data_IF_086140937898
#
_entry.id   IF_086140937898
#
_cell.length_a   1.000
_cell.length_b   1.000
_cell.length_c   1.000
_cell.angle_alpha   90.00
_cell.angle_beta   90.00
_cell.angle_gamma   90.00
#
_symmetry.space_group_name_H-M   'P 1'
#
loop_
_entity.id
_entity.type
_entity.pdbx_description
1 polymer ?
#
# COMPACT_ATOMS: atom_id res chain seq x y z
N UNK A 1 -31.08 -8.97 17.92
CA UNK A 1 -31.00 -9.50 18.17
C UNK A 1 -30.89 -10.38 19.49
N UNK A 2 -31.21 -11.77 19.75
CA UNK A 2 -31.82 -12.53 20.78
C UNK A 2 -30.56 -13.62 20.58
N UNK A 3 -29.45 -14.15 21.64
CA UNK A 3 -28.17 -14.85 21.62
C UNK A 3 -28.51 -16.07 20.79
N UNK A 4 -29.67 -16.48 20.89
CA UNK A 4 -30.03 -17.64 20.30
C UNK A 4 -30.02 -17.68 18.27
N UNK A 5 -30.38 -16.51 17.74
CA UNK A 5 -30.58 -16.41 16.63
C UNK A 5 -29.63 -15.14 16.16
N UNK A 6 -28.31 -15.80 16.58
CA UNK A 6 -27.13 -14.90 16.17
C UNK A 6 -26.50 -16.08 14.72
N UNK A 7 -26.58 -15.15 13.51
CA UNK A 7 -25.81 -15.76 12.48
C UNK A 7 -25.19 -14.87 11.66
N UNK A 8 -24.08 -15.51 11.37
CA UNK A 8 -23.23 -14.32 10.58
C UNK A 8 -23.95 -14.37 9.19
N UNK A 9 -23.04 -13.09 8.49
CA UNK A 9 -23.55 -13.13 7.10
C UNK A 9 -23.14 -13.98 5.88
N UNK A 10 -24.12 -14.39 5.14
CA UNK A 10 -23.97 -15.52 4.22
C UNK A 10 -22.17 -15.16 3.31
N UNK A 11 -21.66 -16.68 3.67
CA UNK A 11 -20.39 -16.71 3.08
C UNK A 11 -19.03 -16.01 3.83
N UNK A 12 -19.20 -15.75 5.06
CA UNK A 12 -18.47 -15.20 6.21
C UNK A 12 -17.71 -15.97 6.88
N UNK A 13 -18.19 -17.06 7.23
CA UNK A 13 -17.60 -18.65 7.80
C UNK A 13 -17.40 -19.54 6.75
N UNK A 14 -16.25 -20.23 6.29
CA UNK A 14 -16.02 -21.25 5.82
C UNK A 14 -15.95 -22.71 6.72
N UNK A 15 -16.08 -23.78 6.03
CA UNK A 15 -15.74 -25.12 6.71
C UNK A 15 -14.44 -25.23 6.72
N UNK A 16 -13.89 -25.36 7.92
CA UNK A 16 -12.44 -26.02 7.90
C UNK A 16 -12.62 -27.60 7.26
N UNK A 17 -11.16 -28.02 6.44
CA UNK A 17 -11.12 -29.12 5.97
C UNK A 17 -10.30 -29.89 6.98
N UNK A 18 -11.27 -30.73 7.48
CA UNK A 18 -10.23 -32.39 8.44
C UNK A 18 -9.90 -32.85 7.31
N UNK A 19 -8.17 -33.16 7.69
CA UNK A 19 -7.26 -34.11 6.54
C UNK A 19 -7.05 -35.30 7.46
N UNK A 20 -7.29 -36.29 6.50
CA UNK A 20 -6.94 -37.96 6.96
C UNK A 20 -8.01 -38.38 7.70
N UNK A 21 -9.03 -38.42 7.14
CA UNK A 21 -10.34 -38.98 7.89
C UNK A 21 -11.63 -39.33 6.68
N UNK A 22 -10.76 -40.77 6.45
CA UNK A 22 -11.36 -41.90 5.26
C UNK A 22 -11.69 -41.56 4.16
N UNK A 23 -11.57 -42.73 3.57
CA UNK A 23 -11.68 -41.99 1.76
C UNK A 23 -12.89 -41.39 1.50
N UNK A 24 -14.28 -41.44 1.68
CA UNK A 24 -14.54 -40.68 1.15
C UNK A 24 -14.98 -38.70 1.56
N UNK A 25 -14.59 -38.66 2.46
CA UNK A 25 -13.92 -37.29 2.45
C UNK A 25 -12.84 -36.28 1.97
N UNK A 26 -12.17 -37.34 0.22
CA UNK A 26 -11.97 -37.13 -1.00
C UNK A 26 -10.12 -36.65 0.09
N UNK A 27 -9.88 -36.62 1.13
CA UNK A 27 -8.50 -36.51 1.65
C UNK A 27 -8.44 -37.60 2.52
N UNK A 28 -8.50 -38.90 2.38
CA UNK A 28 -8.39 -39.99 3.04
C UNK A 28 -6.74 -40.30 2.64
N UNK A 29 -5.94 -41.45 3.02
CA UNK A 29 -5.27 -42.28 2.87
C UNK A 29 -3.68 -41.33 2.93
N UNK A 30 -2.90 -40.72 1.60
CA UNK A 30 -1.83 -40.13 1.73
C UNK A 30 -2.38 -38.81 2.49
N UNK A 31 -3.56 -38.23 2.64
CA UNK A 31 -3.62 -37.28 3.52
C UNK A 31 -2.96 -35.97 2.99
N UNK A 32 -3.09 -36.10 1.43
CA UNK A 32 -3.13 -35.05 0.14
C UNK A 32 -1.30 -34.21 -0.05
N UNK A 33 -0.66 -35.54 0.52
CA UNK A 33 0.83 -34.90 0.25
C UNK A 33 1.11 -36.64 -0.85
N UNK A 34 0.18 -37.12 -1.21
CA UNK A 34 0.58 -38.54 -1.93
C UNK A 34 1.73 -39.10 -1.80
N UNK A 35 2.36 -40.62 -2.30
CA UNK A 35 3.17 -41.72 -1.70
C UNK A 35 4.33 -40.83 -1.29
N UNK A 36 5.44 -41.36 -1.20
CA UNK A 36 6.44 -41.13 -0.72
C UNK A 36 7.53 -40.60 -1.58
N UNK A 37 8.26 -39.70 -0.14
CA UNK A 37 8.86 -38.56 -0.70
C UNK A 37 9.33 -37.76 0.45
N UNK A 38 9.74 -36.98 0.08
CA UNK A 38 10.76 -35.86 1.51
C UNK A 38 9.57 -34.73 1.95
N UNK A 39 8.78 -34.61 0.88
CA UNK A 39 7.50 -33.50 1.33
C UNK A 39 6.79 -34.48 1.90
N UNK A 40 6.87 -35.04 2.15
CA UNK A 40 5.38 -36.42 2.88
C UNK A 40 5.78 -36.61 4.18
N UNK A 41 6.80 -36.45 4.38
CA UNK A 41 7.74 -36.46 6.06
C UNK A 41 6.91 -35.93 6.91
N UNK A 42 6.90 -35.95 8.01
CA UNK A 42 6.74 -35.16 9.11
C UNK A 42 8.06 -33.92 9.27
N UNK A 43 7.75 -32.83 9.17
CA UNK A 43 8.01 -31.77 9.75
C UNK A 43 9.16 -30.77 8.57
N UNK A 44 9.00 -31.76 6.94
CA UNK A 44 9.30 -31.11 6.22
C UNK A 44 9.16 -29.21 5.96
N UNK A 45 9.84 -29.14 5.13
CA UNK A 45 9.87 -27.47 5.06
C UNK A 45 10.30 -26.94 3.72
N UNK A 46 10.19 -26.71 3.04
CA UNK A 46 10.75 -26.23 1.94
C UNK A 46 11.67 -24.54 2.01
N UNK A 47 13.02 -24.91 2.04
CA UNK A 47 13.45 -23.56 1.93
C UNK A 47 13.26 -22.75 0.54
N UNK A 48 12.50 -21.42 0.50
CA UNK A 48 12.20 -20.88 -0.64
C UNK A 48 13.19 -20.56 -1.53
N UNK A 49 14.01 -20.54 -0.82
CA UNK A 49 15.57 -19.70 -1.74
C UNK A 49 16.44 -21.52 -1.92
N UNK A 50 16.12 -22.46 -2.49
CA UNK A 50 16.28 -23.66 -2.64
C UNK A 50 16.16 -24.07 -4.01
N UNK A 51 17.15 -23.93 -4.72
CA UNK A 51 16.61 -24.16 -6.41
C UNK A 51 17.39 -25.98 -6.65
N UNK A 52 17.21 -26.70 -6.04
CA UNK A 52 17.69 -28.34 -6.46
C UNK A 52 18.58 -28.42 -6.48
N UNK A 53 19.69 -27.67 -6.05
CA UNK A 53 21.68 -28.05 -5.99
C UNK A 53 21.69 -26.81 -6.53
N UNK A 54 21.47 -26.37 -7.92
CA UNK A 54 21.98 -24.91 -8.35
C UNK A 54 22.34 -23.62 -7.88
N UNK A 55 23.28 -23.22 -7.45
CA UNK A 55 23.01 -21.79 -7.03
C UNK A 55 22.08 -21.09 -7.38
N UNK A 56 21.36 -20.70 -6.02
CA UNK A 56 19.89 -19.88 -6.42
C UNK A 56 20.40 -18.65 -7.07
N UNK A 57 19.42 -17.98 -7.83
CA UNK A 57 19.39 -16.38 -8.31
C UNK A 57 19.90 -15.56 -7.70
N UNK A 58 19.30 -15.57 -5.89
CA UNK A 58 19.93 -14.28 -5.08
C UNK A 58 21.62 -14.30 -4.74
N UNK A 59 22.38 -15.37 -5.28
CA UNK A 59 23.43 -15.83 -5.05
C UNK A 59 24.49 -15.50 -6.64
N UNK A 60 23.44 -15.70 -7.63
CA UNK A 60 24.23 -15.66 -8.63
C UNK A 60 24.56 -13.90 -9.20
N UNK A 61 23.05 -13.02 -8.94
CA UNK A 61 23.53 -11.57 -9.29
C UNK A 61 24.13 -11.12 -8.46
N UNK A 62 24.82 -9.88 -8.98
CA UNK A 62 25.60 -9.16 -8.10
C UNK A 62 24.72 -8.06 -7.25
N UNK A 63 25.38 -7.50 -6.21
CA UNK A 63 24.84 -6.99 -5.23
C UNK A 63 25.32 -5.14 -5.80
N UNK A 64 24.08 -4.42 -5.73
CA UNK A 64 24.68 -3.24 -6.55
C UNK A 64 23.89 -2.20 -5.65
N UNK A 65 24.92 -0.56 -5.58
CA UNK A 65 24.33 0.94 -5.07
C UNK A 65 24.64 0.49 -3.56
N UNK A 66 24.18 1.22 -3.02
CA UNK A 66 24.16 1.84 -1.30
C UNK A 66 22.85 2.73 -1.02
N UNK A 67 22.32 2.81 0.60
CA UNK A 67 21.69 3.57 1.11
C UNK A 67 21.72 4.65 1.26
N UNK A 68 21.31 5.77 1.40
CA UNK A 68 21.77 7.17 1.82
C UNK A 68 21.33 7.23 3.49
N UNK A 69 22.22 7.19 3.85
CA UNK A 69 21.29 7.50 5.69
C UNK A 69 20.30 8.70 5.89
N UNK A 70 20.63 9.85 4.79
CA UNK A 70 20.11 11.03 5.48
C UNK A 70 19.27 10.99 3.80
N UNK A 71 18.69 10.15 3.42
CA UNK A 71 17.91 10.25 2.58
C UNK A 71 16.17 11.11 2.84
N UNK A 72 15.65 11.98 2.38
CA UNK A 72 14.65 13.00 3.09
C UNK A 72 13.68 12.69 1.51
N UNK A 73 12.64 11.58 2.16
CA UNK A 73 11.55 11.52 1.42
C UNK A 73 10.56 12.57 1.53
N UNK A 74 9.92 12.85 0.14
CA UNK A 74 8.86 14.09 0.67
C UNK A 74 7.26 12.86 -0.05
N UNK A 75 6.31 13.20 0.56
CA UNK A 75 5.22 12.74 0.30
C UNK A 75 4.76 13.72 -1.01
N UNK A 76 4.63 12.93 -2.18
CA UNK A 76 3.87 13.51 -3.31
C UNK A 76 2.13 14.13 -3.13
N UNK A 77 2.05 15.28 -3.30
CA UNK A 77 0.79 15.72 -3.77
C UNK A 77 0.43 16.04 -4.77
N UNK A 78 -0.64 15.76 -5.41
CA UNK A 78 -1.15 16.26 -6.71
C UNK A 78 -1.95 17.42 -6.55
N UNK A 79 -1.70 18.47 -8.23
CA UNK A 79 -2.62 19.51 -8.17
C UNK A 79 -4.67 18.83 -8.41
N UNK A 80 -4.41 17.59 -9.15
CA UNK A 80 -5.68 17.13 -9.11
C UNK A 80 -6.37 16.52 -7.97
N UNK A 81 -5.80 16.21 -6.76
CA UNK A 81 -5.92 15.81 -5.13
C UNK A 81 -6.36 17.12 -4.54
N UNK A 82 -5.71 18.15 -5.05
CA UNK A 82 -6.35 19.20 -4.16
C UNK A 82 -7.64 20.09 -5.02
N UNK A 83 -7.32 20.01 -6.23
CA UNK A 83 -8.80 20.35 -6.79
C UNK A 83 -10.05 19.36 -6.21
N UNK A 84 -9.87 17.89 -5.88
CA UNK A 84 -11.11 17.26 -5.80
C UNK A 84 -11.35 17.91 -4.12
N UNK A 85 -9.98 18.10 -3.04
CA UNK A 85 -10.17 18.69 -2.22
C UNK A 85 -10.91 19.95 -1.75
N UNK A 86 -10.56 20.41 -2.63
CA UNK A 86 -11.65 21.76 -3.20
C UNK A 86 -13.15 22.19 -3.66
N UNK A 87 -13.45 21.17 -4.20
CA UNK A 87 -14.23 20.60 -4.92
C UNK A 87 -15.01 20.01 -3.76
N UNK A 88 -14.82 19.02 -2.82
CA UNK A 88 -16.13 18.12 -1.96
C UNK A 88 -16.19 18.70 -0.70
N UNK A 89 -14.64 19.78 -0.39
CA UNK A 89 -15.19 20.70 0.58
C UNK A 89 -15.18 22.03 1.11
N UNK A 90 -14.74 22.82 0.05
CA UNK A 90 -14.57 24.30 -0.49
C UNK A 90 -13.53 24.94 0.36
N UNK A 91 -12.29 24.22 0.71
CA UNK A 91 -10.88 24.46 1.10
C UNK A 91 -10.06 25.33 0.56
N UNK A 92 -10.06 26.50 0.44
CA UNK A 92 -9.26 27.55 -0.24
C UNK A 92 -7.94 27.85 0.48
N UNK A 93 -7.46 27.72 1.62
CA UNK A 93 -6.69 27.46 2.34
C UNK A 93 -5.74 26.19 2.55
N UNK A 94 -4.76 25.72 1.87
CA UNK A 94 -4.30 24.48 1.82
C UNK A 94 -3.10 24.51 3.04
N UNK A 95 -2.92 23.80 4.61
CA UNK A 95 -2.14 24.10 5.31
C UNK A 95 -1.20 22.48 5.43
N UNK A 96 -0.49 22.03 6.08
CA UNK A 96 0.03 20.62 6.41
C UNK A 96 -1.22 20.57 7.67
N UNK A 97 -1.65 20.95 8.54
CA UNK A 97 -2.92 20.50 8.95
C UNK A 97 -3.99 20.24 8.32
N UNK A 98 -4.45 21.21 7.15
CA UNK A 98 -5.44 20.89 6.71
C UNK A 98 -5.14 19.40 6.09
N UNK A 99 -4.04 19.38 5.43
CA UNK A 99 -3.56 18.06 4.51
C UNK A 99 -3.86 16.67 5.64
N UNK A 100 -3.07 17.07 7.10
CA UNK A 100 -3.17 15.72 8.10
C UNK A 100 -4.91 15.63 8.46
N UNK A 101 -5.86 16.43 8.17
CA UNK A 101 -6.77 16.31 8.94
C UNK A 101 -8.04 16.06 8.34
N UNK A 102 -7.60 15.78 6.55
CA UNK A 102 -8.35 15.16 5.59
C UNK A 102 -7.52 13.26 5.30
N UNK A 103 -6.95 13.59 5.76
CA UNK A 103 -5.78 11.80 5.92
C UNK A 103 -5.00 11.80 4.78
N UNK A 104 -4.35 12.95 3.85
CA UNK A 104 -3.20 13.04 2.97
C UNK A 104 -2.14 13.01 3.58
N UNK A 105 -1.86 13.15 4.43
CA UNK A 105 -0.35 13.33 5.33
C UNK A 105 -0.21 12.99 6.61
N UNK A 106 0.95 12.06 7.11
CA UNK A 106 1.05 11.66 8.38
C UNK A 106 1.92 12.94 9.15
N UNK A 107 1.73 13.06 10.58
CA UNK A 107 2.10 14.28 11.15
C UNK A 107 3.92 14.50 11.31
N UNK A 108 4.65 13.82 10.67
CA UNK A 108 6.24 13.30 10.07
C UNK A 108 6.07 13.73 8.84
N UNK A 109 5.15 13.77 7.75
CA UNK A 109 5.57 13.16 6.60
C UNK A 109 6.23 14.99 5.63
N UNK A 110 7.08 15.02 5.38
CA UNK A 110 7.23 16.09 4.37
C UNK A 110 6.76 15.96 3.43
N UNK A 111 6.03 17.32 2.65
CA UNK A 111 5.28 16.98 1.35
C UNK A 111 5.88 17.80 0.35
N UNK A 112 5.57 17.48 -0.85
CA UNK A 112 5.95 17.86 -2.09
C UNK A 112 4.82 17.84 -2.94
N UNK A 113 4.29 19.62 -3.80
CA UNK A 113 3.70 19.41 -4.64
C UNK A 113 3.75 19.02 -5.87
N UNK A 114 3.39 18.43 -6.86
CA UNK A 114 3.26 18.17 -7.88
C UNK A 114 2.13 18.50 -8.92
N UNK A 115 2.83 18.97 -10.33
CA UNK A 115 1.49 19.85 -10.80
C UNK A 115 1.14 18.57 -12.42
N UNK A 116 0.94 17.62 -11.52
CA UNK A 116 0.06 16.28 -12.48
C UNK A 116 -1.56 17.35 -11.89
N UNK A 117 -2.28 17.02 -13.07
CA UNK A 117 -3.95 17.56 -12.90
C UNK A 117 -3.81 18.80 -13.32
N UNK A 118 -5.43 19.58 -14.00
CA UNK A 118 -5.86 20.89 -13.60
C UNK A 118 -6.22 21.60 -12.88
N UNK A 119 -6.08 22.52 -12.10
CA UNK A 119 -6.27 23.45 -11.18
C UNK A 119 -7.31 24.63 -11.77
N UNK A 120 -8.28 24.80 -11.64
CA UNK A 120 -9.10 25.83 -11.76
C UNK A 120 -9.76 26.20 -10.57
N UNK A 121 -9.55 25.87 -8.97
CA UNK A 121 -9.55 26.80 -8.19
C UNK A 121 -8.42 27.65 -7.50
N UNK A 122 -9.13 28.78 -7.24
CA UNK A 122 -7.80 29.64 -6.89
C UNK A 122 -7.37 29.34 -5.17
N UNK A 123 -6.18 28.47 -4.87
CA UNK A 123 -5.73 27.91 -3.69
C UNK A 123 -4.50 28.55 -3.27
N UNK A 124 -4.46 28.54 -1.74
CA UNK A 124 -3.57 29.14 -0.86
C UNK A 124 -2.80 27.93 -0.67
N UNK A 125 -2.12 27.37 -0.74
CA UNK A 125 -1.11 26.31 -0.48
C UNK A 125 0.25 26.53 0.12
N UNK A 126 0.28 25.95 1.29
CA UNK A 126 1.86 25.58 1.95
C UNK A 126 2.44 24.79 2.31
N UNK A 127 3.58 24.29 1.75
CA UNK A 127 4.30 23.14 1.84
C UNK A 127 5.88 22.96 1.81
N UNK A 128 6.33 21.85 2.39
CA UNK A 128 7.99 21.90 2.28
C UNK A 128 8.56 22.25 0.69
N UNK A 129 8.26 21.46 -0.41
CA UNK A 129 8.73 21.94 -1.77
C UNK A 129 7.41 21.43 -2.84
N UNK A 130 8.10 22.04 -3.78
CA UNK A 130 6.97 22.47 -5.29
C UNK A 130 7.59 22.11 -6.23
N UNK A 131 7.09 21.74 -7.08
CA UNK A 131 7.49 21.31 -8.39
C UNK A 131 7.63 22.62 -9.39
N UNK A 132 8.57 22.97 -10.57
CA UNK A 132 8.41 24.19 -11.11
C UNK A 132 6.98 24.15 -11.93
N UNK A 133 6.30 22.88 -12.20
CA UNK A 133 4.85 23.05 -13.14
C UNK A 133 3.64 23.19 -12.18
N UNK A 134 3.99 22.63 -11.00
CA UNK A 134 3.37 23.22 -9.71
C UNK A 134 2.90 24.26 -9.47
N UNK A 135 4.33 25.10 -9.21
CA UNK A 135 4.36 26.89 -8.87
C UNK A 135 3.02 27.49 -10.34
N UNK A 136 3.82 27.20 -11.46
CA UNK A 136 3.24 27.69 -12.37
C UNK A 136 1.85 27.62 -12.74
N UNK A 137 1.19 26.40 -12.47
CA UNK A 137 -0.23 26.45 -12.32
C UNK A 137 -1.04 26.79 -11.11
N UNK A 138 -0.24 26.95 -9.97
CA UNK A 138 -1.14 27.94 -8.73
C UNK A 138 -1.52 29.00 -9.10
N UNK A 139 -0.13 29.55 -9.55
CA UNK A 139 -0.10 31.18 -9.52
C UNK A 139 -0.82 31.48 -10.95
N UNK A 140 -1.03 30.74 -12.14
CA UNK A 140 -1.65 31.00 -12.94
C UNK A 140 -3.11 31.06 -12.70
N UNK A 141 -3.55 30.42 -11.85
CA UNK A 141 -4.99 30.22 -10.95
C UNK A 141 -4.87 31.40 -10.16
N UNK A 142 -4.00 32.37 -9.54
CA UNK A 142 -3.68 33.31 -9.18
C UNK A 142 -3.74 33.16 -7.56
N UNK A 143 -3.60 31.83 -7.39
CA UNK A 143 -3.30 31.17 -6.09
C UNK A 143 -1.71 31.22 -5.16
N UNK A 144 -1.37 31.65 -4.55
CA UNK A 144 -0.27 31.52 -3.89
C UNK A 144 0.70 30.06 -3.16
N UNK A 145 1.43 30.00 -3.84
CA UNK A 145 2.36 29.12 -3.34
C UNK A 145 3.64 29.21 -2.29
N UNK A 146 3.76 28.77 -1.35
CA UNK A 146 4.49 29.39 0.33
C UNK A 146 5.34 28.13 0.61
N UNK A 147 6.70 28.30 -0.13
CA UNK A 147 7.40 27.32 0.85
C UNK A 147 8.21 27.35 2.70
N UNK A 148 7.91 26.05 3.25
CA UNK A 148 8.15 26.30 4.26
C UNK A 148 9.55 25.66 4.93
#
# INVERSE_FOLDING_TARGET
MKLHNLKPASGATGREKRIGRGEGSGHGGTSTRGHKGAQSRSGYSRKPGFEGGQMPLQRRLPKFGFNNINRVEFKAINLSTLQELNEKRGVEIINLDTLAQFGLISKNDKVKILGNGNLTAKLDVTAHAFSKSAIAQIEAQQGKATKI
#
